data_IF_000736711375
#
_entry.id   IF_000736711375
#
_cell.length_a   1.000
_cell.length_b   1.000
_cell.length_c   1.000
_cell.angle_alpha   90.00
_cell.angle_beta   90.00
_cell.angle_gamma   90.00
#
_symmetry.space_group_name_H-M   'P 1'
#
loop_
_entity.id
_entity.type
_entity.pdbx_description
1 polymer ?
#
# COMPACT_ATOMS: atom_id res chain seq x y z
N UNK A 1 7.99 -8.75 -14.07
CA UNK A 1 7.03 -9.56 -13.65
C UNK A 1 6.58 -8.74 -12.58
N UNK A 2 5.14 -9.11 -12.10
CA UNK A 2 4.24 -8.80 -10.39
C UNK A 2 4.55 -9.54 -9.66
N UNK A 3 4.74 -8.77 -8.64
CA UNK A 3 4.64 -10.01 -7.58
C UNK A 3 3.40 -9.49 -6.75
N UNK A 4 2.89 -10.97 -6.21
CA UNK A 4 1.24 -10.55 -5.38
C UNK A 4 1.46 -11.53 -3.99
N UNK A 5 0.86 -10.56 -3.10
CA UNK A 5 0.55 -11.03 -2.01
C UNK A 5 -0.77 -10.92 -1.68
N UNK A 6 -1.25 -11.94 -1.50
CA UNK A 6 -2.33 -11.74 -1.29
C UNK A 6 -3.07 -11.87 0.65
N UNK A 7 -4.01 -11.38 1.22
CA UNK A 7 -4.23 -10.72 2.42
C UNK A 7 -6.05 -10.91 2.46
N UNK A 8 -6.22 -12.00 4.00
CA UNK A 8 -7.34 -12.08 4.31
C UNK A 8 -8.49 -11.29 5.20
N UNK A 9 -9.69 -10.89 5.02
CA UNK A 9 -10.46 -9.91 5.86
C UNK A 9 -11.22 -11.07 6.49
N UNK A 10 -11.15 -11.05 7.93
CA UNK A 10 -12.15 -11.86 9.23
C UNK A 10 -13.72 -10.78 8.99
N UNK A 11 -14.95 -11.25 8.48
CA UNK A 11 -16.30 -10.71 8.56
C UNK A 11 -16.66 -11.11 10.06
N UNK A 12 -16.00 -11.68 10.75
CA UNK A 12 -16.68 -12.00 12.27
C UNK A 12 -16.01 -10.84 13.43
N UNK A 13 -14.39 -10.54 12.78
CA UNK A 13 -13.80 -9.28 13.84
C UNK A 13 -15.25 -8.09 12.84
N UNK A 14 -15.51 -7.20 14.08
CA UNK A 14 -16.27 -5.89 13.87
C UNK A 14 -15.59 -4.91 13.61
N UNK A 15 -14.32 -5.03 13.75
CA UNK A 15 -13.23 -3.89 13.12
C UNK A 15 -13.39 -3.85 10.83
N UNK A 16 -13.01 -5.34 10.78
CA UNK A 16 -12.55 -5.26 9.72
C UNK A 16 -13.74 -5.66 8.81
N UNK A 17 -15.32 -6.21 9.77
CA UNK A 17 -16.38 -6.08 8.75
C UNK A 17 -16.85 -4.65 8.70
N UNK A 18 -16.57 -3.36 9.78
CA UNK A 18 -16.94 -1.78 9.51
C UNK A 18 -16.15 -1.32 8.21
N UNK A 19 -14.94 -1.96 8.47
CA UNK A 19 -14.38 -1.52 7.39
C UNK A 19 -14.37 -1.75 5.70
N UNK A 20 -14.48 -3.12 5.43
CA UNK A 20 -15.44 -4.00 4.36
C UNK A 20 -16.36 -2.73 3.95
N UNK A 21 -17.61 -2.83 5.06
CA UNK A 21 -19.09 -2.09 4.61
C UNK A 21 -18.82 -0.96 4.46
N UNK A 22 -17.91 0.05 5.80
CA UNK A 22 -17.77 1.50 4.59
C UNK A 22 -17.05 1.63 3.49
N UNK A 23 -16.15 1.05 2.94
CA UNK A 23 -15.62 0.64 1.77
C UNK A 23 -16.52 -0.05 0.04
N UNK A 24 -17.78 -0.33 0.49
CA UNK A 24 -19.00 -0.89 -0.35
C UNK A 24 -19.40 0.00 -1.21
N UNK A 25 -18.88 1.51 -1.17
CA UNK A 25 -19.39 2.21 -2.07
C UNK A 25 -18.15 2.28 -3.22
N UNK A 26 -17.01 1.87 -3.15
CA UNK A 26 -15.94 1.59 -3.84
C UNK A 26 -16.54 0.78 -4.75
N UNK A 27 -15.75 1.10 -6.36
CA UNK A 27 -16.09 0.02 -6.94
C UNK A 27 -14.83 -1.61 -7.21
N UNK A 28 -13.97 -1.27 -6.49
CA UNK A 28 -12.91 -2.48 -5.65
C UNK A 28 -12.39 -2.07 -4.85
N UNK A 29 -12.96 -2.64 -3.58
CA UNK A 29 -12.00 -2.18 -2.43
C UNK A 29 -10.56 -2.93 -2.36
N UNK A 30 -10.19 -3.92 -3.16
CA UNK A 30 -8.62 -3.90 -3.16
C UNK A 30 -7.69 -2.94 -3.04
N UNK A 31 -8.37 -2.28 -4.24
CA UNK A 31 -7.46 -0.84 -4.98
C UNK A 31 -7.76 0.37 -3.94
N UNK A 32 -9.00 0.18 -2.86
CA UNK A 32 -8.78 1.21 -1.71
C UNK A 32 -7.93 0.80 -0.57
N UNK A 33 -7.75 -0.09 -0.27
CA UNK A 33 -6.77 -0.94 0.62
C UNK A 33 -5.49 -1.01 0.41
N UNK A 34 -5.18 -1.12 -0.64
CA UNK A 34 -3.66 -0.57 -1.58
C UNK A 34 -3.53 0.35 -1.52
N UNK A 35 -4.17 1.61 -1.86
CA UNK A 35 -4.24 3.13 -1.38
C UNK A 35 -3.55 3.77 -0.15
N UNK A 36 -4.41 3.41 0.61
CA UNK A 36 -4.38 3.56 2.10
C UNK A 36 -3.23 2.98 2.76
N UNK A 37 -2.72 1.55 2.52
CA UNK A 37 -1.66 1.04 2.87
C UNK A 37 -0.39 1.91 2.43
N UNK A 38 -0.44 2.24 0.81
CA UNK A 38 0.43 2.82 -0.10
C UNK A 38 0.65 4.61 0.77
N UNK A 39 0.08 4.92 0.98
CA UNK A 39 -0.67 6.49 2.02
C UNK A 39 0.07 6.38 3.17
N UNK A 40 0.15 5.08 4.04
CA UNK A 40 0.47 5.10 5.39
C UNK A 40 1.99 4.33 4.95
N UNK A 41 2.58 3.92 4.17
CA UNK A 41 3.85 3.69 3.92
C UNK A 41 4.50 5.20 3.53
N UNK A 42 4.11 6.26 2.41
CA UNK A 42 3.98 6.80 1.91
C UNK A 42 3.94 8.52 2.73
N UNK A 43 2.95 8.46 3.51
CA UNK A 43 3.57 9.12 4.91
C UNK A 43 4.03 9.07 6.22
N UNK A 44 3.64 7.77 6.32
CA UNK A 44 4.80 6.64 7.61
C UNK A 44 6.60 6.95 7.25
N UNK A 45 6.79 7.52 6.22
CA UNK A 45 8.08 7.89 5.74
C UNK A 45 8.31 9.07 6.58
N UNK A 46 7.99 9.92 7.16
CA UNK A 46 8.40 10.55 8.44
C UNK A 46 8.47 9.91 9.54
N UNK A 47 9.60 8.56 8.72
CA UNK A 47 10.17 7.94 10.18
C UNK A 47 11.52 7.71 9.61
N UNK A 48 12.58 8.61 10.23
CA UNK A 48 14.16 8.34 10.00
C UNK A 48 14.29 6.53 10.51
N UNK A 49 14.40 6.33 9.22
CA UNK A 49 15.11 4.78 9.02
C UNK A 49 16.92 5.26 9.26
N UNK A 50 17.48 5.71 10.37
CA UNK A 50 18.71 5.08 9.70
C UNK A 50 19.25 3.56 9.87
N UNK A 51 19.22 3.04 8.68
CA UNK A 51 19.84 1.72 8.62
C UNK A 51 18.87 0.87 7.61
N UNK A 52 19.34 1.03 5.95
CA UNK A 52 18.98 0.17 5.23
C UNK A 52 18.63 0.58 3.98
N UNK A 53 19.71 0.20 3.54
CA UNK A 53 20.21 0.82 1.58
C UNK A 53 19.20 1.68 1.16
N UNK A 54 19.94 2.81 0.89
CA UNK A 54 19.69 3.41 -0.16
C UNK A 54 20.02 2.82 -1.26
N UNK A 55 19.17 2.66 -2.34
CA UNK A 55 19.26 2.22 -3.85
C UNK A 55 18.63 4.04 -4.37
N UNK A 56 19.94 4.60 -4.40
CA UNK A 56 19.69 6.13 -5.19
C UNK A 56 19.82 5.44 -7.01
N UNK A 57 18.99 6.02 -7.61
CA UNK A 57 19.25 5.80 -8.86
C UNK A 57 17.84 7.12 -9.62
N UNK A 58 17.75 7.95 -9.22
CA UNK A 58 17.89 9.21 -10.22
C UNK A 58 18.41 8.88 -11.38
N UNK A 59 17.92 9.57 -12.63
CA UNK A 59 18.82 9.68 -14.03
C UNK A 59 19.00 8.78 -15.21
N UNK A 60 18.45 9.31 -15.83
CA UNK A 60 19.29 9.15 -17.51
C UNK A 60 19.46 7.92 -17.95
N UNK A 61 18.79 7.67 -18.99
CA UNK A 61 20.37 7.45 -19.84
C UNK A 61 18.48 7.69 -21.46
N UNK A 62 18.79 8.80 -22.04
CA UNK A 62 18.53 9.08 -23.63
C UNK A 62 19.45 8.84 -24.45
N UNK A 63 19.22 8.13 -25.47
CA UNK A 63 19.65 7.94 -26.94
C UNK A 63 20.83 7.71 -27.15
N UNK A 64 21.05 6.60 -27.66
CA UNK A 64 21.54 6.20 -29.18
C UNK A 64 21.95 5.08 -29.71
#
# INVERSE_FOLDING_TARGET
>A
MKKVKTVAFNMLDPLERRLYNHMRREMYFSKHIKRLIQRDIEEGEKVHFEGGARVDSDSDIQGK
#
